data_IF_186853002147
#
_entry.id   IF_186853002147
#
_cell.length_a   1.000
_cell.length_b   1.000
_cell.length_c   1.000
_cell.angle_alpha   90.00
_cell.angle_beta   90.00
_cell.angle_gamma   90.00
#
_symmetry.space_group_name_H-M   'P 1'
#
loop_
_entity.id
_entity.type
_entity.pdbx_description
1 polymer ?
#
# COMPACT_ATOMS: atom_id res chain seq x y z
N UNK A 1 13.74 -18.87 -13.01
CA UNK A 1 14.42 -18.86 -14.33
C UNK A 1 13.33 -18.64 -15.38
N UNK A 2 13.46 -17.90 -15.87
CA UNK A 2 12.78 -17.53 -17.10
C UNK A 2 13.75 -18.16 -18.71
N UNK A 3 12.71 -18.50 -19.72
CA UNK A 3 13.59 -18.58 -20.87
C UNK A 3 12.88 -17.97 -21.77
N UNK A 4 13.31 -17.31 -22.76
CA UNK A 4 12.62 -16.77 -24.01
C UNK A 4 13.95 -16.80 -25.04
N UNK A 5 13.63 -17.24 -26.40
CA UNK A 5 14.41 -17.51 -27.21
C UNK A 5 15.70 -18.17 -27.55
N UNK A 6 15.62 -19.58 -25.96
CA UNK A 6 16.50 -19.54 -26.21
C UNK A 6 17.78 -19.45 -25.46
N UNK A 7 17.40 -18.40 -24.79
CA UNK A 7 17.99 -17.45 -23.54
C UNK A 7 17.69 -18.10 -22.01
N UNK A 8 18.41 -18.37 -21.39
CA UNK A 8 17.66 -18.46 -19.74
C UNK A 8 18.28 -17.39 -18.94
N UNK A 9 17.46 -16.77 -18.14
CA UNK A 9 17.39 -15.79 -17.25
C UNK A 9 18.30 -16.57 -15.58
N UNK A 10 19.36 -15.71 -15.18
CA UNK A 10 19.46 -15.92 -13.71
C UNK A 10 18.45 -16.61 -13.22
N UNK A 11 18.72 -17.30 -11.95
CA UNK A 11 17.67 -17.58 -10.82
C UNK A 11 17.03 -16.54 -10.16
N UNK A 12 15.77 -16.18 -10.22
CA UNK A 12 14.72 -15.27 -9.32
C UNK A 12 14.24 -16.10 -7.67
N UNK A 13 14.20 -15.30 -6.84
CA UNK A 13 13.22 -15.98 -5.98
C UNK A 13 12.40 -14.88 -4.95
N UNK A 14 11.83 -15.49 -4.31
CA UNK A 14 11.00 -14.13 -3.44
C UNK A 14 11.10 -15.26 -2.06
N UNK A 15 10.69 -14.63 -0.88
CA UNK A 15 10.65 -15.22 0.26
C UNK A 15 8.96 -15.32 0.60
N UNK A 16 8.43 -16.11 1.13
CA UNK A 16 7.24 -16.69 1.53
C UNK A 16 6.88 -16.10 2.96
N UNK A 17 5.85 -15.90 3.48
CA UNK A 17 5.77 -15.31 4.95
C UNK A 17 5.71 -16.46 5.87
N UNK A 18 5.92 -15.93 6.89
CA UNK A 18 6.75 -17.01 7.71
C UNK A 18 4.97 -17.88 8.50
N UNK A 19 5.22 -19.20 8.26
CA UNK A 19 4.05 -20.08 9.00
C UNK A 19 3.99 -19.79 10.13
N UNK A 20 4.92 -19.10 11.26
CA UNK A 20 4.63 -19.14 12.82
C UNK A 20 5.09 -17.46 12.81
N UNK A 21 3.79 -16.66 13.21
CA UNK A 21 3.83 -15.36 13.96
C UNK A 21 4.25 -14.20 12.37
N UNK A 22 4.28 -13.00 13.06
CA UNK A 22 3.64 -12.16 12.41
C UNK A 22 5.03 -11.34 12.19
N UNK A 23 6.22 -11.91 12.37
CA UNK A 23 7.88 -10.98 12.25
C UNK A 23 8.20 -10.46 11.06
N UNK A 24 7.93 -10.22 10.18
CA UNK A 24 8.23 -9.53 9.22
C UNK A 24 8.04 -7.90 8.77
N UNK A 25 8.61 -7.80 7.65
CA UNK A 25 8.02 -6.21 6.67
C UNK A 25 7.48 -6.04 5.28
N UNK A 26 6.47 -5.41 5.54
CA UNK A 26 5.80 -4.97 4.30
C UNK A 26 6.33 -3.22 4.11
N UNK A 27 6.58 -2.85 2.82
CA UNK A 27 6.65 -1.74 1.95
C UNK A 27 5.39 -1.44 1.75
N UNK A 28 5.11 0.00 1.62
CA UNK A 28 3.80 0.27 0.99
C UNK A 28 4.26 1.41 0.27
N UNK A 29 3.94 1.96 -1.13
CA UNK A 29 4.18 3.48 -1.65
C UNK A 29 3.27 3.38 -2.89
N UNK A 30 3.10 4.25 -3.96
CA UNK A 30 1.95 4.29 -4.69
C UNK A 30 2.25 5.86 -5.44
N UNK A 31 1.94 6.12 -6.46
CA UNK A 31 2.08 7.42 -7.66
C UNK A 31 3.20 7.43 -7.95
N UNK A 32 3.63 6.37 -8.84
CA UNK A 32 4.86 6.13 -9.49
C UNK A 32 4.79 6.34 -10.67
N UNK A 33 4.14 7.04 -11.83
CA UNK A 33 3.78 7.26 -12.75
C UNK A 33 4.27 8.29 -13.41
N UNK A 34 4.77 9.32 -12.76
CA UNK A 34 5.45 9.89 -13.60
C UNK A 34 7.02 10.41 -12.74
N UNK A 35 7.64 11.35 -12.76
CA UNK A 35 9.07 11.45 -12.25
C UNK A 35 9.83 10.31 -12.51
N UNK A 36 9.95 10.01 -13.71
CA UNK A 36 10.94 8.83 -13.35
C UNK A 36 12.42 8.99 -12.92
N UNK A 37 12.86 9.83 -12.98
CA UNK A 37 14.12 9.51 -12.08
C UNK A 37 14.05 9.06 -10.52
N UNK A 38 12.81 10.34 -9.96
CA UNK A 38 12.24 9.85 -8.77
C UNK A 38 12.01 8.53 -8.50
N UNK A 39 11.11 8.05 -9.43
CA UNK A 39 10.64 6.65 -9.43
C UNK A 39 11.94 5.84 -9.11
N UNK A 40 12.68 5.74 -9.69
CA UNK A 40 14.13 4.78 -10.01
C UNK A 40 15.08 4.71 -8.89
N UNK A 41 15.39 6.22 -8.15
CA UNK A 41 15.50 6.62 -6.68
C UNK A 41 14.75 5.63 -5.32
N UNK A 42 13.75 5.64 -5.72
CA UNK A 42 12.65 5.49 -5.01
C UNK A 42 12.85 3.75 -5.03
N UNK A 43 12.72 3.30 -5.82
CA UNK A 43 12.59 1.33 -6.22
C UNK A 43 14.25 0.97 -5.70
N UNK A 44 15.44 1.77 -5.90
CA UNK A 44 16.82 1.81 -5.47
C UNK A 44 16.52 1.66 -3.81
N UNK A 45 15.60 2.80 -3.02
CA UNK A 45 15.50 2.83 -1.91
C UNK A 45 14.70 1.47 -1.25
N UNK A 46 13.73 0.87 -1.77
CA UNK A 46 13.62 -0.03 -1.81
C UNK A 46 13.99 -1.51 -2.12
N UNK A 47 14.71 -1.57 -2.70
CA UNK A 47 15.66 -2.64 -2.60
C UNK A 47 16.83 -2.66 -1.71
N UNK A 48 17.51 -1.48 -1.06
CA UNK A 48 18.48 -1.02 0.09
C UNK A 48 17.68 -1.63 1.33
N UNK A 49 16.39 -1.34 1.47
CA UNK A 49 15.48 -1.68 2.50
C UNK A 49 15.47 -3.11 2.29
N UNK A 50 15.26 -3.57 1.60
CA UNK A 50 15.09 -5.13 1.56
C UNK A 50 16.42 -5.64 1.77
N UNK A 51 17.67 -5.18 0.89
CA UNK A 51 18.84 -5.59 1.29
C UNK A 51 19.54 -5.67 2.75
N UNK A 52 19.12 -4.45 3.55
CA UNK A 52 19.57 -3.96 4.79
C UNK A 52 18.36 -5.55 5.50
N UNK A 53 17.41 -5.10 5.32
CA UNK A 53 16.42 -6.10 6.21
C UNK A 53 15.78 -7.45 5.56
N UNK A 54 16.68 -8.56 5.50
CA UNK A 54 15.52 -9.75 4.89
C UNK A 54 14.58 -10.13 5.55
N UNK A 55 13.93 -9.68 6.56
CA UNK A 55 12.66 -9.74 6.71
C UNK A 55 11.58 -9.11 5.95
N UNK A 56 11.95 -7.85 4.62
CA UNK A 56 10.98 -7.58 3.77
C UNK A 56 10.29 -8.40 3.11
N UNK A 57 9.40 -8.60 2.97
CA UNK A 57 8.60 -9.74 2.33
C UNK A 57 8.02 -8.98 0.71
N UNK A 58 7.07 -8.44 0.85
CA UNK A 58 6.58 -7.79 -0.23
C UNK A 58 6.56 -6.26 -0.34
N UNK A 59 5.95 -5.69 -1.28
CA UNK A 59 6.09 -4.40 -1.92
C UNK A 59 4.44 -4.49 -2.01
N UNK A 60 3.19 -3.94 -1.14
CA UNK A 60 1.66 -2.97 -1.50
C UNK A 60 1.91 -1.81 -2.61
N UNK A 61 1.73 -2.00 -3.56
CA UNK A 61 1.84 -0.65 -4.40
C UNK A 61 0.60 -0.11 -4.40
N UNK A 62 0.13 1.19 -3.88
CA UNK A 62 -0.92 1.65 -4.01
C UNK A 62 -1.62 2.06 -5.41
N UNK A 63 -1.20 1.67 -6.47
CA UNK A 63 -2.07 2.58 -7.71
C UNK A 63 -1.30 3.28 -8.33
N UNK A 64 -1.53 3.75 -9.13
CA UNK A 64 -1.24 5.43 -10.30
C UNK A 64 0.51 4.71 -10.51
N UNK A 65 0.48 3.36 -11.70
CA UNK A 65 1.85 2.67 -11.93
C UNK A 65 2.46 3.74 -13.23
N UNK A 66 1.16 4.00 -14.04
CA UNK A 66 1.55 5.12 -15.44
C UNK A 66 0.64 5.72 -15.66
N UNK A 67 1.05 7.11 -16.39
CA UNK A 67 -0.14 8.08 -17.09
C UNK A 67 -1.36 7.41 -17.59
N UNK A 68 -1.50 6.86 -18.03
CA UNK A 68 -2.32 6.04 -19.54
C UNK A 68 -2.12 4.82 -19.63
N UNK A 69 -3.09 4.01 -18.89
CA UNK A 69 -2.69 2.83 -18.57
C UNK A 69 -3.24 1.78 -19.60
N UNK A 70 -4.09 2.33 -20.72
CA UNK A 70 -4.13 1.39 -22.16
C UNK A 70 -2.58 1.89 -23.07
N UNK A 71 -1.47 2.34 -22.54
CA UNK A 71 -0.18 2.56 -23.27
C UNK A 71 0.61 1.72 -23.03
N UNK A 72 0.58 0.51 -23.42
CA UNK A 72 1.97 -0.67 -22.89
C UNK A 72 3.52 -0.34 -22.97
N UNK A 73 3.62 0.76 -23.76
CA UNK A 73 4.67 1.18 -23.92
C UNK A 73 5.43 2.21 -22.15
N UNK A 74 4.50 2.77 -21.86
CA UNK A 74 4.09 3.09 -20.18
C UNK A 74 4.64 1.95 -19.53
N UNK A 75 3.90 0.83 -19.41
CA UNK A 75 4.16 -0.46 -19.01
C UNK A 75 5.50 -0.91 -18.92
N UNK A 76 5.88 -1.12 -20.16
CA UNK A 76 6.90 -1.78 -20.80
C UNK A 76 8.29 -0.84 -19.85
N UNK A 77 8.30 0.29 -19.93
CA UNK A 77 9.14 1.72 -18.97
C UNK A 77 8.63 1.59 -17.52
N UNK A 78 7.85 0.95 -16.68
CA UNK A 78 7.24 1.06 -15.82
C UNK A 78 7.98 -0.44 -14.70
N UNK A 79 7.93 -1.42 -15.97
CA UNK A 79 8.11 -3.00 -15.25
C UNK A 79 9.97 -2.47 -15.70
N UNK A 80 11.02 -2.28 -16.65
CA UNK A 80 12.33 -2.12 -16.72
C UNK A 80 12.87 -1.30 -15.64
N UNK A 81 12.39 -0.14 -15.07
CA UNK A 81 12.11 0.31 -14.44
C UNK A 81 11.92 -0.12 -12.96
N UNK A 82 11.34 -0.83 -12.65
CA UNK A 82 11.45 -1.41 -11.44
C UNK A 82 12.21 -2.71 -11.32
N UNK A 83 12.95 -3.22 -12.09
CA UNK A 83 13.77 -4.31 -12.31
C UNK A 83 14.81 -3.84 -11.00
N UNK A 84 15.25 -2.35 -11.06
CA UNK A 84 15.84 -1.81 -9.81
C UNK A 84 15.61 -2.24 -8.33
N UNK A 85 14.53 -2.90 -7.67
CA UNK A 85 13.95 -3.54 -7.09
C UNK A 85 14.67 -4.72 -7.14
N UNK A 86 14.84 -5.48 -8.09
CA UNK A 86 15.62 -6.36 -7.96
C UNK A 86 16.83 -6.60 -7.24
N UNK A 87 17.03 -7.54 -6.12
CA UNK A 87 18.31 -7.39 -5.05
C UNK A 87 19.44 -8.11 -6.11
N UNK A 88 20.75 -7.88 -5.64
CA UNK A 88 22.09 -8.41 -6.18
C UNK A 88 22.01 -10.20 -6.40
N UNK A 89 21.35 -10.70 -4.84
CA UNK A 89 21.56 -12.02 -4.92
C UNK A 89 20.54 -12.95 -5.60
N UNK A 90 19.64 -12.21 -6.60
CA UNK A 90 18.12 -12.68 -7.56
C UNK A 90 16.58 -12.70 -7.01
N UNK A 91 16.81 -11.86 -5.41
CA UNK A 91 15.39 -11.89 -4.48
C UNK A 91 14.63 -10.84 -5.03
N UNK A 92 13.53 -10.93 -5.61
CA UNK A 92 12.83 -10.31 -5.80
C UNK A 92 11.38 -10.00 -4.51
N UNK A 93 10.85 -8.80 -5.00
CA UNK A 93 9.29 -8.31 -3.81
C UNK A 93 8.67 -8.86 -4.82
N UNK A 94 7.50 -9.43 -4.06
CA UNK A 94 6.44 -9.66 -4.32
C UNK A 94 5.78 -8.41 -4.63
N UNK A 95 4.75 -8.00 -5.56
CA UNK A 95 3.88 -6.81 -5.47
C UNK A 95 2.26 -7.23 -5.06
N UNK A 96 2.11 -6.81 -4.31
CA UNK A 96 0.48 -6.06 -4.00
C UNK A 96 -0.35 -5.03 -4.42
N UNK A 97 -0.85 -5.40 -5.53
CA UNK A 97 -1.50 -4.30 -6.67
C UNK A 97 -2.55 -3.90 -5.94
N UNK A 98 -2.65 -2.36 -6.24
CA UNK A 98 -4.30 -1.52 -6.07
C UNK A 98 -3.72 -1.10 -7.32
N UNK A 99 -5.36 -0.63 -7.68
CA UNK A 99 -5.56 -0.40 -9.15
C UNK A 99 -5.79 1.50 -8.82
N UNK A 100 -5.29 2.37 -9.57
CA UNK A 100 -5.03 3.91 -9.11
C UNK A 100 -6.17 3.94 -10.44
N UNK A 101 -6.53 5.44 -10.43
CA UNK A 101 -7.43 5.63 -11.39
C UNK A 101 -6.50 5.98 -12.84
N UNK A 102 -5.16 6.27 -12.58
CA UNK A 102 -4.27 6.51 -14.25
C UNK A 102 -4.27 5.14 -14.93
N UNK A 103 -4.61 4.11 -13.94
CA UNK A 103 -4.40 2.13 -14.65
C UNK A 103 -5.40 1.79 -15.25
N UNK A 104 -6.11 2.82 -15.97
CA UNK A 104 -7.30 2.40 -16.75
C UNK A 104 -7.19 1.40 -18.14
N UNK A 105 -8.01 0.71 -18.41
CA UNK A 105 -8.11 -0.35 -19.39
C UNK A 105 -7.81 -1.41 -18.84
N UNK A 106 -7.58 -2.75 -19.78
CA UNK A 106 -7.01 -4.35 -19.70
C UNK A 106 -5.79 -4.43 -18.63
N UNK A 107 -4.66 -3.39 -19.35
CA UNK A 107 -3.30 -4.02 -19.13
C UNK A 107 -3.11 -4.14 -17.71
N UNK A 108 -3.57 -3.25 -16.91
CA UNK A 108 -3.50 -3.11 -15.35
C UNK A 108 -3.68 -4.77 -15.14
N UNK A 109 -4.94 -5.16 -15.53
CA UNK A 109 -4.71 -6.88 -14.96
C UNK A 109 -4.02 -7.73 -15.48
N UNK A 110 -3.85 -7.65 -17.04
CA UNK A 110 -2.48 -8.43 -17.69
C UNK A 110 -1.16 -8.26 -16.50
N UNK A 111 -0.95 -6.98 -16.57
CA UNK A 111 0.46 -7.52 -16.16
C UNK A 111 0.73 -7.94 -14.34
N UNK A 112 -0.41 -8.03 -13.68
CA UNK A 112 -0.53 -8.53 -12.79
C UNK A 112 -1.48 -9.93 -12.26
N UNK A 113 -1.73 -10.22 -13.46
CA UNK A 113 -2.24 -11.74 -13.76
C UNK A 113 -3.45 -11.79 -12.69
N UNK A 114 -4.88 -10.48 -12.97
CA UNK A 114 -5.64 -10.45 -12.11
C UNK A 114 -7.06 -10.65 -13.10
N UNK A 115 -8.00 -11.35 -12.57
CA UNK A 115 -9.17 -11.65 -13.59
C UNK A 115 -10.22 -10.33 -13.65
N UNK A 116 -10.13 -9.77 -14.52
CA UNK A 116 -10.60 -8.10 -14.74
C UNK A 116 -12.06 -8.12 -13.54
N UNK A 117 -12.87 -9.46 -13.39
CA UNK A 117 -14.59 -9.39 -13.06
C UNK A 117 -14.43 -9.39 -11.67
N UNK A 118 -13.39 -10.45 -11.38
CA UNK A 118 -13.58 -10.95 -9.94
C UNK A 118 -12.07 -10.94 -8.76
N UNK A 119 -11.10 -9.96 -9.32
CA UNK A 119 -10.03 -9.61 -8.88
C UNK A 119 -10.00 -7.93 -8.49
N UNK A 120 -10.75 -7.06 -9.23
CA UNK A 120 -10.97 -5.70 -8.85
C UNK A 120 -10.35 -5.52 -7.08
N UNK A 121 -11.40 -6.15 -6.35
CA UNK A 121 -10.49 -6.14 -4.85
C UNK A 121 -10.33 -7.42 -4.70
N UNK A 122 -9.26 -7.87 -3.86
CA UNK A 122 -8.80 -8.99 -3.38
C UNK A 122 -8.65 -8.85 -1.44
N UNK A 123 -8.22 -10.35 -1.55
CA UNK A 123 -7.27 -10.50 0.03
C UNK A 123 -6.17 -11.07 -0.25
N UNK A 124 -5.17 -10.56 0.03
CA UNK A 124 -3.81 -11.15 0.58
C UNK A 124 -3.29 -11.18 1.99
N UNK A 125 -3.08 -12.74 2.23
CA UNK A 125 -3.05 -13.54 3.50
C UNK A 125 -1.03 -13.04 3.55
N UNK A 126 -0.29 -12.49 4.35
CA UNK A 126 0.91 -12.54 4.75
C UNK A 126 0.89 -13.25 5.51
N UNK A 127 1.23 -14.66 5.75
CA UNK A 127 1.02 -16.24 6.54
C UNK A 127 -0.18 -16.08 7.32
N UNK A 128 -0.39 -16.49 8.60
CA UNK A 128 -1.87 -16.72 9.17
C UNK A 128 -2.13 -15.79 9.77
N UNK A 129 -1.38 -14.74 9.93
CA UNK A 129 -1.93 -13.57 11.04
C UNK A 129 -1.76 -11.95 10.78
N UNK A 130 -1.89 -11.93 9.08
CA UNK A 130 -1.86 -10.95 8.64
C UNK A 130 -2.61 -10.84 7.91
N UNK A 131 -3.67 -10.04 7.27
CA UNK A 131 -4.62 -10.15 5.95
C UNK A 131 -4.55 -8.63 5.87
N UNK A 132 -3.89 -8.20 4.48
CA UNK A 132 -4.59 -7.21 3.27
C UNK A 132 -5.14 -7.53 2.32
N UNK A 133 -6.75 -6.48 2.81
CA UNK A 133 -7.51 -6.25 1.87
C UNK A 133 -7.71 -5.07 0.85
N UNK A 134 -7.33 -5.51 -0.25
CA UNK A 134 -7.32 -4.36 -1.63
C UNK A 134 -8.58 -4.08 -2.12
N UNK A 135 -8.68 -2.66 -1.89
CA UNK A 135 -10.38 -2.34 -2.14
C UNK A 135 -9.63 -1.29 -3.95
N UNK A 136 -11.15 -1.24 -4.67
CA UNK A 136 -10.92 -0.32 -6.00
C UNK A 136 -11.69 0.76 -5.61
N UNK A 137 -10.88 1.81 -5.74
CA UNK A 137 -11.81 3.12 -5.48
C UNK A 137 -12.04 3.79 -6.82
N UNK A 138 -11.94 3.03 -8.11
CA UNK A 138 -12.17 3.40 -9.28
C UNK A 138 -13.64 3.05 -9.71
N UNK A 139 -14.14 2.09 -9.13
CA UNK A 139 -15.24 1.04 -9.17
C UNK A 139 -16.29 1.94 -8.47
N UNK A 140 -17.69 1.33 -7.92
CA UNK A 140 -18.48 1.88 -7.02
C UNK A 140 -18.13 1.36 -5.70
N UNK A 141 -18.40 2.08 -4.77
CA UNK A 141 -17.97 1.81 -3.20
C UNK A 141 -19.32 0.70 -2.97
N UNK A 142 -20.34 1.34 -3.21
CA UNK A 142 -21.50 0.35 -2.88
C UNK A 142 -22.18 -1.39 -4.05
N UNK A 143 -22.94 -1.82 -3.28
CA UNK A 143 -23.16 -3.23 -3.75
C UNK A 143 -22.42 -4.24 -3.73
N UNK A 144 -21.89 -5.07 -4.96
CA UNK A 144 -20.98 -5.90 -4.66
C UNK A 144 -19.69 -5.80 -3.87
N UNK A 145 -19.04 -4.60 -4.38
CA UNK A 145 -17.86 -4.31 -3.46
C UNK A 145 -18.00 -4.35 -1.69
N UNK A 146 -18.96 -3.19 -1.44
CA UNK A 146 -19.22 -3.32 0.17
C UNK A 146 -19.77 -4.54 0.35
N UNK A 147 -20.75 -5.32 -0.02
CA UNK A 147 -21.05 -6.36 0.29
C UNK A 147 -19.74 -7.69 0.54
N UNK A 148 -19.18 -7.71 -0.29
CA UNK A 148 -17.81 -8.25 -0.80
C UNK A 148 -16.88 -7.93 0.83
N UNK A 149 -16.60 -6.69 1.10
CA UNK A 149 -16.22 -6.44 1.83
C UNK A 149 -16.56 -6.63 3.40
N UNK A 150 -17.46 -6.03 3.71
CA UNK A 150 -18.08 -6.61 4.62
C UNK A 150 -18.02 -7.99 5.30
N UNK A 151 -18.39 -8.96 4.45
CA UNK A 151 -18.18 -10.08 4.42
C UNK A 151 -16.76 -11.29 4.47
N UNK A 152 -15.46 -10.36 3.90
CA UNK A 152 -13.95 -10.16 3.68
C UNK A 152 -13.67 -10.03 5.46
N UNK A 153 -14.19 -8.69 5.85
CA UNK A 153 -13.91 -8.59 7.17
C UNK A 153 -14.49 -9.37 8.25
N UNK A 154 -15.61 -9.42 8.00
CA UNK A 154 -16.51 -10.46 8.95
C UNK A 154 -15.21 -11.77 9.67
N UNK A 155 -15.38 -12.52 8.58
CA UNK A 155 -14.10 -13.59 8.21
C UNK A 155 -12.89 -13.86 8.72
N UNK A 156 -12.52 -12.26 8.21
CA UNK A 156 -10.79 -11.97 8.73
C UNK A 156 -10.61 -11.24 10.13
N UNK A 157 -11.68 -10.76 10.53
CA UNK A 157 -10.90 -10.15 12.32
C UNK A 157 -11.21 -10.71 13.45
N UNK A 158 -11.68 -12.07 13.11
CA UNK A 158 -11.39 -12.82 14.50
C UNK A 158 -10.46 -14.08 14.40
N UNK A 159 -10.04 -14.07 13.00
CA UNK A 159 -9.08 -15.26 12.10
C UNK A 159 -7.34 -14.67 12.03
N UNK A 160 -7.71 -13.26 12.23
CA UNK A 160 -5.98 -12.59 12.06
C UNK A 160 -5.71 -11.65 13.44
N UNK A 161 -4.19 -11.27 13.51
CA UNK A 161 -3.99 -11.02 14.46
C UNK A 161 -3.93 -9.25 14.14
N UNK A 162 -3.32 -9.05 12.98
CA UNK A 162 -3.78 -7.75 12.15
C UNK A 162 -4.22 -7.40 10.96
N UNK A 163 -5.32 -7.11 10.89
CA UNK A 163 -5.93 -6.61 9.90
C UNK A 163 -6.13 -4.96 8.78
N UNK A 164 -5.46 -5.64 7.86
CA UNK A 164 -5.04 -3.70 6.75
C UNK A 164 -6.09 -3.89 5.52
N UNK A 165 -6.22 -2.37 5.52
CA UNK A 165 -6.85 -1.79 3.86
C UNK A 165 -5.97 -1.46 3.22
N UNK A 166 -6.07 -1.52 1.79
CA UNK A 166 -5.12 -0.83 0.77
C UNK A 166 -6.22 -0.12 0.11
N UNK A 167 -6.01 1.26 -0.56
CA UNK A 167 -6.71 1.25 -1.79
C UNK A 167 -6.31 3.09 -2.32
N UNK A 168 -6.57 3.51 -3.22
CA UNK A 168 -5.76 4.38 -4.03
C UNK A 168 -6.52 5.61 -3.68
N UNK A 169 -7.95 6.14 -3.52
CA UNK A 169 -8.28 7.64 -3.35
C UNK A 169 -8.13 7.73 -1.62
N UNK A 170 -7.95 8.95 -0.70
CA UNK A 170 -7.95 8.10 0.18
C UNK A 170 -9.42 8.59 0.95
N UNK A 171 -9.42 8.47 2.24
CA UNK A 171 -10.98 8.59 2.94
C UNK A 171 -10.65 9.72 3.78
N UNK A 172 -9.36 10.20 4.59
CA UNK A 172 -9.02 11.20 5.29
C UNK A 172 -7.90 11.56 4.23
N UNK A 173 -7.75 12.35 3.44
CA UNK A 173 -6.83 13.04 2.18
C UNK A 173 -6.57 14.01 3.44
N UNK A 174 -4.49 14.45 3.20
CA UNK A 174 -4.17 16.17 3.30
C UNK A 174 -3.96 17.18 2.04
N UNK A 175 -4.54 16.27 1.10
CA UNK A 175 -4.48 17.56 -0.33
C UNK A 175 -5.76 17.35 -0.58
N UNK A 176 -6.19 16.23 -1.55
CA UNK A 176 -7.64 16.80 -2.01
C UNK A 176 -8.75 16.65 -1.01
N UNK A 177 -10.18 16.27 -1.50
CA UNK A 177 -11.79 15.88 -1.44
C UNK A 177 -11.41 14.54 -0.42
N UNK A 178 -12.11 14.06 0.68
CA UNK A 178 -11.99 12.54 0.41
C UNK A 178 -13.00 12.30 -0.46
N UNK A 179 -12.49 10.56 -1.00
CA UNK A 179 -12.86 9.79 -1.78
C UNK A 179 -14.83 9.52 -1.47
N UNK A 180 -15.29 9.10 -2.15
CA UNK A 180 -16.52 9.53 -2.54
C UNK A 180 -16.86 7.80 -1.58
N UNK A 181 -16.25 6.97 -1.37
CA UNK A 181 -15.94 5.49 -0.69
C UNK A 181 -16.22 5.92 0.92
N UNK A 182 -15.98 6.62 1.35
CA UNK A 182 -15.60 7.30 2.50
C UNK A 182 -17.17 6.79 3.63
N UNK A 183 -17.96 7.54 3.14
CA UNK A 183 -19.33 7.30 3.35
C UNK A 183 -19.56 5.75 3.84
N UNK A 184 -19.14 4.63 2.45
CA UNK A 184 -19.65 3.54 2.69
C UNK A 184 -18.55 2.59 3.55
N UNK A 185 -17.57 2.77 3.13
CA UNK A 185 -15.89 2.10 3.59
C UNK A 185 -16.12 2.63 5.19
N UNK A 186 -15.60 3.91 5.67
CA UNK A 186 -15.46 3.78 6.93
C UNK A 186 -15.99 3.17 8.16
N UNK A 187 -17.61 2.87 7.98
CA UNK A 187 -18.23 2.47 8.76
C UNK A 187 -18.13 0.97 9.01
N UNK A 188 -17.54 0.56 7.83
CA UNK A 188 -17.07 -0.96 7.92
C UNK A 188 -15.95 -1.00 8.79
N UNK A 189 -15.17 -0.17 8.17
CA UNK A 189 -14.01 0.06 9.15
C UNK A 189 -13.59 -0.16 10.54
N UNK A 190 -14.32 0.53 10.96
CA UNK A 190 -14.69 1.15 11.96
C UNK A 190 -15.57 -0.04 12.69
N UNK A 191 -16.74 -0.69 12.25
CA UNK A 191 -17.26 -2.04 12.66
C UNK A 191 -16.35 -3.46 13.38
N UNK A 192 -15.57 -3.63 11.77
CA UNK A 192 -14.84 -4.80 12.23
C UNK A 192 -13.48 -4.24 12.63
N UNK A 193 -13.24 -3.11 13.08
CA UNK A 193 -11.66 -2.89 13.72
C UNK A 193 -10.41 -2.97 13.50
N UNK A 194 -10.28 -2.59 11.74
CA UNK A 194 -9.56 -2.47 11.02
C UNK A 194 -7.86 -1.79 12.05
N UNK A 195 -6.97 -2.61 11.56
CA UNK A 195 -6.06 -1.82 12.19
C UNK A 195 -5.00 -0.36 11.79
N UNK A 196 -4.85 -0.53 10.60
CA UNK A 196 -4.65 0.37 9.69
C UNK A 196 -4.98 0.40 8.48
N UNK A 197 -5.37 1.52 7.55
CA UNK A 197 -5.06 1.88 6.05
C UNK A 197 -4.30 2.74 5.23
N UNK A 198 -4.00 1.94 4.27
CA UNK A 198 -3.04 2.67 3.00
C UNK A 198 -2.96 2.89 2.15
N UNK A 199 -3.13 4.31 2.01
CA UNK A 199 -3.80 5.38 1.01
C UNK A 199 -2.88 5.94 -0.08
N UNK A 200 -3.00 6.45 -1.02
CA UNK A 200 -2.45 7.28 -2.20
C UNK A 200 -2.75 8.08 -2.57
N UNK A 201 -3.01 8.46 -4.29
CA UNK A 201 -3.59 9.77 -5.04
C UNK A 201 -3.40 11.48 -4.22
N UNK A 202 -2.82 11.27 -3.13
CA UNK A 202 -2.41 12.63 -2.43
C UNK A 202 -1.22 13.37 -2.76
N UNK A 203 0.09 12.43 -3.79
CA UNK A 203 1.08 13.32 -3.32
C UNK A 203 1.47 13.87 -2.60
N UNK A 204 1.78 13.40 -1.46
CA UNK A 204 2.51 13.90 0.18
C UNK A 204 2.51 12.83 0.82
N UNK A 205 2.77 12.74 2.16
CA UNK A 205 3.53 12.13 3.20
C UNK A 205 2.13 12.75 4.43
N UNK A 206 1.43 11.12 4.69
CA UNK A 206 0.45 11.61 6.04
C UNK A 206 0.53 10.51 6.81
N UNK A 207 0.03 10.99 7.93
CA UNK A 207 -0.46 9.83 8.96
C UNK A 207 -1.49 10.71 9.81
N UNK A 208 -3.02 10.46 10.28
CA UNK A 208 -3.37 10.98 10.79
C UNK A 208 -3.81 10.37 12.35
N UNK A 209 -4.30 11.03 13.38
CA UNK A 209 -4.35 11.01 14.28
C UNK A 209 -5.68 9.35 14.36
N UNK A 210 -5.66 8.52 15.09
CA UNK A 210 -6.65 7.45 15.53
C UNK A 210 -8.23 7.70 15.22
N UNK A 211 -8.99 7.26 14.67
CA UNK A 211 -10.32 7.97 13.65
C UNK A 211 -11.20 6.88 14.00
N UNK A 212 -12.44 6.63 14.89
CA UNK A 212 -13.41 6.17 14.37
C UNK A 212 -15.11 6.97 14.74
N UNK A 213 -16.03 6.37 13.99
CA UNK A 213 -16.93 7.44 13.83
C UNK A 213 -16.80 8.53 13.25
N UNK A 214 -15.64 8.49 12.64
CA UNK A 214 -15.25 10.39 11.99
C UNK A 214 -14.39 11.16 13.37
N UNK A 215 -14.15 11.04 14.25
CA UNK A 215 -13.64 11.62 15.22
C UNK A 215 -12.19 11.06 15.86
N UNK A 216 -11.72 11.45 16.57
CA UNK A 216 -10.20 11.28 16.92
C UNK A 216 -11.23 11.00 18.25
N UNK A 217 -10.10 9.37 18.20
CA UNK A 217 -10.49 8.19 19.20
C UNK A 217 -9.50 7.20 19.40
N UNK A 218 -8.51 7.05 20.65
CA UNK A 218 -7.25 6.37 20.91
C UNK A 218 -7.70 4.86 20.61
N UNK A 219 -8.60 4.08 20.00
CA UNK A 219 -8.94 2.91 19.48
C UNK A 219 -9.22 2.67 18.51
N UNK A 220 -8.82 3.89 17.42
CA UNK A 220 -9.41 4.49 16.09
C UNK A 220 -8.51 3.32 15.22
N UNK A 221 -8.38 3.74 13.88
CA UNK A 221 -7.82 3.33 13.20
C UNK A 221 -6.89 4.58 12.34
N UNK A 222 -5.65 4.33 12.19
CA UNK A 222 -4.66 4.97 11.60
C UNK A 222 -4.66 5.22 10.13
N UNK A 223 -4.44 6.19 8.90
CA UNK A 223 -4.62 5.94 8.02
C UNK A 223 -3.25 6.90 7.13
N UNK A 224 -2.50 6.19 6.66
CA UNK A 224 -1.06 6.89 6.49
C UNK A 224 -0.94 6.86 4.64
N UNK A 225 0.23 7.35 4.36
CA UNK A 225 0.51 7.27 3.03
C UNK A 225 0.87 8.41 2.62
N UNK A 226 -0.11 8.25 1.21
CA UNK A 226 -0.57 9.05 0.05
C UNK A 226 0.69 9.76 -0.93
N UNK A 227 0.88 8.83 -1.13
CA UNK A 227 1.96 8.39 -2.75
C UNK A 227 3.08 9.23 -2.87
N UNK A 228 4.51 8.65 -2.97
CA UNK A 228 5.52 9.56 -2.79
C UNK A 228 6.73 8.82 -3.65
N UNK A 229 5.98 7.32 -4.91
CA UNK A 229 6.93 7.24 -5.72
C UNK A 229 8.12 8.03 -6.50
N UNK A 230 6.94 8.43 -7.19
CA UNK A 230 7.68 9.39 -8.37
C UNK A 230 6.93 10.47 -8.69
N UNK A 231 6.19 11.19 -8.47
CA UNK A 231 5.41 12.13 -8.78
C UNK A 231 6.00 13.31 -7.91
N UNK A 232 5.36 14.17 -8.63
CA UNK A 232 5.63 15.35 -8.07
C UNK A 232 4.49 15.85 -6.86
N UNK A 233 5.31 15.73 -5.88
CA UNK A 233 5.11 16.47 -4.23
C UNK A 233 3.89 17.37 -4.08
N UNK A 234 2.92 17.33 -3.50
CA UNK A 234 1.89 18.34 -2.96
C UNK A 234 2.33 18.60 -1.79
N UNK A 235 1.95 20.32 -1.50
CA UNK A 235 1.82 20.82 -0.32
C UNK A 235 0.84 20.40 0.24
N UNK A 236 0.53 19.66 1.59
CA UNK A 236 -0.78 19.48 2.17
C UNK A 236 -0.76 20.39 3.34
N UNK A 237 -2.68 20.33 3.45
CA UNK A 237 -3.17 21.05 4.30
C UNK A 237 -3.10 20.38 5.84
N UNK A 238 -2.24 20.64 6.74
CA UNK A 238 -1.85 20.48 8.06
C UNK A 238 -3.09 20.89 9.32
N UNK A 239 -3.59 21.75 8.83
CA UNK A 239 -5.00 22.27 9.53
C UNK A 239 -6.44 21.12 9.91
N UNK A 240 -6.31 20.11 8.69
CA UNK A 240 -7.26 19.15 8.62
C UNK A 240 -7.60 18.72 10.30
N UNK A 241 -8.32 18.18 10.95
CA UNK A 241 -9.04 18.15 12.36
C UNK A 241 -8.49 16.55 12.32
N UNK A 242 -8.43 15.58 11.61
CA UNK A 242 -7.82 14.72 11.80
C UNK A 242 -5.72 14.34 11.34
N UNK A 243 -5.12 15.78 11.41
CA UNK A 243 -3.83 15.84 11.13
C UNK A 243 -3.47 16.97 12.38
N UNK A 244 -4.13 17.84 12.97
CA UNK A 244 -3.52 19.25 13.45
C UNK A 244 -3.23 18.62 15.23
N UNK A 245 -3.88 17.55 15.25
CA UNK A 245 -4.03 17.66 17.05
C UNK A 245 -3.07 16.03 16.80
N UNK A 246 -2.12 15.73 16.42
CA UNK A 246 -1.63 14.32 17.01
C UNK A 246 -1.11 13.92 15.61
N UNK A 247 -1.74 13.91 14.70
CA UNK A 247 -1.42 13.46 13.14
C UNK A 247 0.09 13.94 12.46
N UNK A 248 0.54 14.16 11.47
CA UNK A 248 1.27 14.17 11.04
C UNK A 248 1.60 14.36 9.30
N UNK A 249 2.30 15.10 8.64
CA UNK A 249 1.68 15.90 7.29
C UNK A 249 3.27 16.56 6.42
N UNK A 250 3.69 16.15 5.44
CA UNK A 250 4.90 16.78 4.78
C UNK A 250 5.10 16.18 3.17
N UNK A 251 5.68 17.16 2.94
CA UNK A 251 5.97 17.02 1.18
C UNK A 251 7.60 16.38 0.95
N UNK A 252 7.56 15.14 0.46
CA UNK A 252 8.73 14.45 0.23
C UNK A 252 8.30 13.03 -0.61
N UNK A 253 9.32 12.70 -1.15
CA UNK A 253 9.51 11.06 -1.99
C UNK A 253 9.76 10.49 -1.26
N UNK A 254 8.96 9.21 -0.78
CA UNK A 254 8.77 8.33 -0.27
C UNK A 254 8.09 7.46 0.14
N UNK A 255 7.83 6.31 1.44
CA UNK A 255 7.36 4.67 1.32
C UNK A 255 7.23 4.36 2.89
N UNK A 256 6.72 4.11 3.03
CA UNK A 256 5.88 3.35 4.42
C UNK A 256 6.28 1.84 4.46
N UNK A 257 7.09 2.48 5.39
CA UNK A 257 7.45 0.58 6.21
C UNK A 257 6.87 0.20 7.36
N UNK A 258 6.42 -0.93 7.20
CA UNK A 258 5.42 -1.87 8.28
C UNK A 258 6.02 -2.53 8.56
N UNK A 259 6.54 -2.95 9.95
CA UNK A 259 7.35 -3.78 10.67
C UNK A 259 6.40 -4.81 12.02
N UNK A 260 6.09 -5.72 11.34
CA UNK A 260 5.08 -6.56 12.32
C UNK A 260 5.61 -7.34 13.20
N UNK A 261 4.76 -7.76 14.51
CA UNK A 261 5.64 -8.42 15.34
C UNK A 261 4.31 -9.11 15.98
N UNK A 262 3.82 -10.03 17.41
CA UNK A 262 2.62 -10.06 17.71
C UNK A 262 2.02 -9.18 17.98
N UNK A 263 2.66 -8.28 19.17
CA UNK A 263 2.25 -7.18 19.96
C UNK A 263 2.19 -6.01 19.39
N UNK A 264 3.30 -5.35 17.99
CA UNK A 264 3.15 -4.04 17.35
C UNK A 264 3.40 -4.08 16.04
N UNK A 265 2.84 -2.75 15.23
CA UNK A 265 2.63 -2.88 14.46
C UNK A 265 3.78 -1.32 14.45
N UNK A 266 5.31 -1.15 13.89
CA UNK A 266 5.32 -0.08 13.82
C UNK A 266 5.67 0.53 12.19
N UNK A 267 5.13 1.39 12.10
CA UNK A 267 5.03 2.38 10.64
C UNK A 267 6.01 3.07 10.96
N UNK A 268 6.86 3.25 9.52
CA UNK A 268 7.52 4.40 9.35
C UNK A 268 7.69 4.85 7.97
N UNK A 269 7.91 6.48 8.08
CA UNK A 269 8.41 6.47 6.57
C UNK A 269 9.41 7.08 6.47
N UNK A 270 9.86 6.23 5.00
CA UNK A 270 11.80 6.14 5.03
C UNK A 270 11.79 7.51 3.60
N UNK A 271 12.14 7.68 3.98
CA UNK A 271 12.07 9.23 2.70
C UNK A 271 13.23 8.84 1.65
N UNK A 272 13.46 9.38 0.47
CA UNK A 272 14.64 9.48 -0.92
C UNK A 272 15.92 9.24 -0.09
N UNK A 273 16.49 9.95 0.44
CA UNK A 273 17.59 10.15 1.01
C UNK A 273 17.93 9.18 2.60
N UNK A 274 17.10 8.23 2.42
CA UNK A 274 17.02 6.88 3.83
C UNK A 274 16.71 7.90 5.19
N UNK A 275 16.43 9.08 5.17
CA UNK A 275 15.96 9.09 6.59
C UNK A 275 14.70 8.82 7.02
N UNK A 276 14.44 8.89 8.42
CA UNK A 276 12.89 8.70 8.67
C UNK A 276 12.24 10.19 8.94
N UNK A 277 11.08 10.24 8.53
CA UNK A 277 10.15 11.07 9.14
C UNK A 277 9.44 11.19 9.48
N UNK A 278 8.59 10.54 10.19
CA UNK A 278 8.00 9.64 11.19
C UNK A 278 8.40 8.10 11.52
N UNK A 279 7.89 8.11 12.70
CA UNK A 279 8.16 6.64 13.50
C UNK A 279 6.91 6.85 14.43
N UNK A 280 5.94 5.21 14.27
CA UNK A 280 4.71 5.22 14.96
C UNK A 280 4.60 3.83 15.04
N UNK A 281 4.20 4.08 16.32
CA UNK A 281 3.45 2.34 17.04
C UNK A 281 2.27 2.12 17.03
N UNK A 282 1.42 1.18 16.67
CA UNK A 282 0.27 1.08 16.96
C UNK A 282 0.76 -1.00 17.66
N UNK A 283 -0.03 -1.02 18.69
CA UNK A 283 -0.49 -2.18 19.69
C UNK A 283 -1.67 -2.92 18.94
N UNK A 284 -1.20 -4.05 19.17
CA UNK A 284 -2.19 -5.13 18.65
C UNK A 284 -3.52 -5.18 19.65
N UNK A 285 -4.60 -5.39 18.96
CA UNK A 285 -5.90 -4.73 19.79
C UNK A 285 -5.89 -6.67 20.61
N UNK A 286 -6.68 -6.42 21.54
CA UNK A 286 -6.63 -7.57 22.35
C UNK A 286 -8.22 -7.90 22.31
N UNK A 287 -8.46 -9.42 21.58
CA UNK A 287 -9.49 -9.99 21.43
C UNK A 287 -10.04 -10.64 22.13
#
# INVERSE_FOLDING_TARGET
VMESDGERSREFYFRTAPIDGTDFTLIHGGDSRSGHANRCRMNLRIAEQATSNPKVLAFAHGGDYIVSGSKWEQWRLWLSQHELMTLEDGRVLPIIPTKGNHDGGNIYFEVFDLEVETKRWHTTMLGKDVALVTLDTNSPGGGPQAEWLEAQLKRLRPAVRWLLVQYHRPMYPAVKGPAKHAPIFCPLFDKYNIDIALESDGHCMKRTVPIRDGKKDPTGIIYVGEGGLGVGQRKPDGNRWYIKDGGKTGSAHHVVRLDFTPDNLRVRFVLMDASAWDDHTIKARKF
#
